data_IF_735840292248
#
_entry.id   IF_735840292248
#
_cell.length_a   1.000
_cell.length_b   1.000
_cell.length_c   1.000
_cell.angle_alpha   90.00
_cell.angle_beta   90.00
_cell.angle_gamma   90.00
#
_symmetry.space_group_name_H-M   'P 1'
#
loop_
_entity.id
_entity.type
_entity.pdbx_description
1 polymer ?
#
# COMPACT_ATOMS: atom_id res chain seq x y z
N UNK A 1 31.18 -1.21 5.65
CA UNK A 1 29.87 -0.68 5.75
C UNK A 1 29.28 -1.37 5.25
N UNK A 2 27.74 -1.87 6.00
CA UNK A 2 26.58 -2.70 5.54
C UNK A 2 25.75 -1.68 5.14
N UNK A 3 25.17 -1.45 4.25
CA UNK A 3 24.30 -1.11 3.49
C UNK A 3 22.83 -1.15 3.63
N UNK A 4 22.29 -0.96 4.97
CA UNK A 4 20.87 -1.26 5.15
C UNK A 4 20.03 -0.78 4.09
N UNK A 5 19.34 -2.00 4.15
CA UNK A 5 18.19 -1.26 2.88
C UNK A 5 16.90 -0.80 3.77
N UNK A 6 16.01 0.01 3.41
CA UNK A 6 15.21 0.75 3.72
C UNK A 6 13.95 -0.35 3.83
N UNK A 7 13.43 -0.70 5.21
CA UNK A 7 11.49 -0.73 5.41
C UNK A 7 10.88 -0.28 4.53
N UNK A 8 9.83 -0.84 4.43
CA UNK A 8 8.53 -0.54 3.81
C UNK A 8 7.14 -1.03 5.04
N UNK A 9 6.25 0.28 4.98
CA UNK A 9 5.10 -0.63 5.76
C UNK A 9 4.18 0.53 4.86
N UNK A 10 2.60 -0.29 5.07
CA UNK A 10 1.85 -0.14 4.08
C UNK A 10 0.54 -0.31 4.75
N UNK A 11 -0.56 0.49 4.99
CA UNK A 11 -2.29 0.58 5.36
C UNK A 11 -2.73 1.41 4.53
N UNK A 12 -4.11 0.77 4.73
CA UNK A 12 -5.44 1.78 4.06
C UNK A 12 -5.61 2.75 5.68
N UNK A 13 -6.14 4.16 5.16
CA UNK A 13 -6.52 4.55 6.52
C UNK A 13 -7.65 4.38 6.90
N UNK A 14 -8.31 3.64 6.95
CA UNK A 14 -9.36 2.96 7.60
C UNK A 14 -9.39 1.25 7.56
N UNK A 15 -9.93 0.71 8.46
CA UNK A 15 -9.22 -0.70 8.74
C UNK A 15 -10.86 -1.21 7.75
N UNK A 16 -12.09 -0.37 7.40
CA UNK A 16 -13.21 -1.08 6.78
C UNK A 16 -13.54 0.39 6.25
N UNK A 17 -14.45 -0.11 4.67
CA UNK A 17 -14.95 0.61 3.40
C UNK A 17 -16.44 -0.17 3.44
N UNK A 18 -17.34 0.99 2.64
CA UNK A 18 -18.31 0.48 1.46
C UNK A 18 -18.21 0.28 0.36
N UNK A 19 -18.45 -0.18 -0.34
CA UNK A 19 -18.62 -0.11 -2.19
C UNK A 19 -18.81 0.94 -2.54
N UNK A 20 -18.05 1.50 -3.47
CA UNK A 20 -18.14 3.04 -3.69
C UNK A 20 -17.24 3.72 -3.02
N UNK A 21 -16.64 3.72 -1.85
CA UNK A 21 -15.66 4.32 -1.01
C UNK A 21 -14.73 4.77 -1.17
N UNK A 22 -13.95 5.48 -1.21
CA UNK A 22 -12.41 5.99 -1.82
C UNK A 22 -11.46 5.37 -1.14
N UNK A 23 -10.92 4.26 -1.41
CA UNK A 23 -9.77 4.03 0.28
C UNK A 23 -8.40 4.85 -0.18
N UNK A 24 -7.65 5.50 0.92
CA UNK A 24 -6.61 5.83 0.81
C UNK A 24 -5.17 5.35 1.69
N UNK A 25 -4.39 4.76 0.67
CA UNK A 25 -3.19 3.71 1.18
C UNK A 25 -2.32 4.88 1.42
N UNK A 26 -1.46 4.47 2.37
CA UNK A 26 -0.18 5.51 2.74
C UNK A 26 0.85 4.06 3.02
N UNK A 27 2.13 4.95 2.38
CA UNK A 27 3.40 3.85 2.12
C UNK A 27 4.05 4.62 3.15
N UNK A 28 4.62 3.65 3.83
CA UNK A 28 6.14 4.72 4.67
C UNK A 28 7.37 3.83 4.42
N UNK A 29 8.60 4.49 3.95
CA UNK A 29 9.64 4.12 3.92
C UNK A 29 10.90 4.47 5.03
N UNK A 30 11.21 3.49 5.51
CA UNK A 30 12.36 4.23 6.57
C UNK A 30 14.14 3.16 6.31
N UNK A 31 14.50 3.75 6.88
CA UNK A 31 16.66 3.47 6.78
C UNK A 31 17.19 3.73 8.00
N UNK A 32 17.06 2.58 8.88
CA UNK A 32 18.12 3.13 10.15
C UNK A 32 16.95 3.85 10.75
N UNK A 33 15.36 3.61 11.02
CA UNK A 33 14.60 4.41 11.91
C UNK A 33 14.10 5.66 11.26
N UNK A 34 15.51 6.39 10.59
CA UNK A 34 14.88 7.31 9.70
C UNK A 34 14.21 7.49 8.46
N UNK A 35 13.29 8.59 8.01
CA UNK A 35 12.85 8.76 6.73
C UNK A 35 13.47 8.41 5.66
N UNK A 36 13.20 7.80 4.64
CA UNK A 36 13.82 7.08 3.65
C UNK A 36 12.72 7.81 2.21
N UNK A 37 13.81 9.09 1.94
CA UNK A 37 12.98 10.01 0.18
C UNK A 37 13.53 9.01 -0.89
N UNK A 38 12.72 9.40 -1.56
CA UNK A 38 12.62 9.19 -3.20
C UNK A 38 12.88 7.74 -3.25
N UNK A 39 12.44 7.00 -2.41
CA UNK A 39 12.55 5.35 -2.67
C UNK A 39 11.25 4.73 -4.01
N UNK A 40 12.16 4.57 -4.70
CA UNK A 40 10.34 4.06 -5.59
C UNK A 40 9.71 2.55 -5.29
N UNK A 41 8.57 2.95 -5.52
CA UNK A 41 7.59 1.69 -5.10
C UNK A 41 6.58 1.30 -6.14
N UNK A 42 6.51 -0.13 -5.88
CA UNK A 42 4.91 -0.50 -6.51
C UNK A 42 4.32 -0.51 -5.68
N UNK A 43 2.82 -0.50 -5.48
CA UNK A 43 2.02 -0.80 -4.87
C UNK A 43 1.03 -1.78 -5.74
N UNK A 44 0.19 -3.22 -5.09
CA UNK A 44 -0.86 -3.60 -5.34
C UNK A 44 -1.67 -3.60 -4.43
N UNK A 45 -3.02 -3.96 -5.28
CA UNK A 45 -4.15 -4.22 -3.86
C UNK A 45 -4.68 -5.84 -4.77
N UNK A 46 -5.47 -6.63 -3.82
CA UNK A 46 -5.71 -7.48 -4.33
C UNK A 46 -7.27 -7.77 -3.75
N UNK A 47 -8.04 -8.48 -4.15
CA UNK A 47 -9.84 -8.88 -4.02
C UNK A 47 -9.26 -9.86 -3.34
N UNK A 48 -10.59 -10.32 -2.67
CA UNK A 48 -10.43 -11.45 -1.52
C UNK A 48 -10.88 -12.49 -2.37
N UNK A 49 -10.58 -13.22 -3.90
CA UNK A 49 -10.40 -13.80 -4.85
C UNK A 49 -8.77 -13.86 -4.88
N UNK A 50 -7.89 -13.25 -4.23
CA UNK A 50 -6.77 -13.29 -4.95
C UNK A 50 -6.68 -12.39 -6.30
N UNK A 51 -7.47 -12.25 -7.07
CA UNK A 51 -7.12 -11.30 -8.05
C UNK A 51 -6.74 -10.27 -7.82
N UNK A 52 -5.31 -9.42 -8.75
CA UNK A 52 -5.07 -8.02 -8.54
C UNK A 52 -5.86 -7.07 -9.41
N UNK A 53 -6.65 -6.40 -8.49
CA UNK A 53 -7.70 -5.15 -8.88
C UNK A 53 -7.18 -3.70 -9.33
N UNK A 54 -5.96 -3.50 -8.40
CA UNK A 54 -5.13 -2.16 -8.47
C UNK A 54 -3.92 -2.00 -8.52
N UNK A 55 -2.73 -1.42 -9.33
CA UNK A 55 -1.57 -1.85 -9.14
C UNK A 55 -0.82 -0.16 -9.41
N UNK A 56 -0.09 0.27 -8.79
CA UNK A 56 0.51 1.62 -9.39
C UNK A 56 1.86 1.58 -8.65
N UNK A 57 2.77 2.79 -9.26
CA UNK A 57 3.80 3.18 -8.78
C UNK A 57 3.96 4.49 -8.07
N UNK A 58 4.87 4.11 -6.68
CA UNK A 58 4.51 5.59 -6.09
C UNK A 58 6.34 5.83 -5.70
N UNK A 59 6.55 6.97 -5.48
CA UNK A 59 7.61 7.33 -4.94
C UNK A 59 7.71 8.29 -3.39
N UNK A 60 8.62 7.58 -2.50
CA UNK A 60 8.52 8.91 -1.44
C UNK A 60 8.95 10.00 -2.03
N UNK A 61 8.04 10.69 -0.15
CA UNK A 61 8.51 12.79 -0.20
C UNK A 61 9.56 12.44 0.53
N UNK A 62 10.41 13.92 0.86
CA UNK A 62 11.02 14.16 1.87
C UNK A 62 11.05 13.48 3.22
N UNK A 63 10.02 13.25 3.63
CA UNK A 63 9.15 12.19 4.99
C UNK A 63 9.20 10.80 4.76
N UNK A 64 9.80 10.46 3.75
CA UNK A 64 10.18 9.12 3.31
C UNK A 64 8.52 8.39 3.53
N UNK A 65 7.19 8.71 3.02
CA UNK A 65 5.75 8.79 2.73
C UNK A 65 5.44 8.83 1.37
N UNK A 66 4.22 7.56 1.07
CA UNK A 66 3.89 7.86 -0.20
C UNK A 66 2.33 7.57 -0.47
N UNK A 67 1.62 8.02 -1.27
CA UNK A 67 0.01 7.75 -0.96
C UNK A 67 -0.50 7.67 -2.28
N UNK A 68 -1.46 6.39 -2.07
CA UNK A 68 -2.06 6.34 -3.40
C UNK A 68 -3.68 6.46 -2.96
N UNK A 69 -4.67 6.25 -3.88
CA UNK A 69 -5.87 6.93 -4.08
C UNK A 69 -6.53 5.53 -5.17
N UNK A 70 -7.26 4.72 -4.21
CA UNK A 70 -7.98 3.40 -4.78
C UNK A 70 -9.45 3.80 -4.69
N UNK A 71 -10.18 3.49 -5.64
CA UNK A 71 -11.76 3.53 -5.69
C UNK A 71 -12.65 2.33 -5.71
N UNK A 72 -13.43 2.05 -4.57
CA UNK A 72 -14.18 0.63 -5.24
C UNK A 72 -15.13 1.25 -6.18
N UNK A 73 -15.48 -0.15 -7.01
CA UNK A 73 -17.03 -0.26 -7.24
C UNK A 73 -18.23 -0.30 -6.86
N UNK A 74 -19.27 -0.09 -7.04
CA UNK A 74 -20.18 -0.59 -6.47
C UNK A 74 -20.00 -1.63 -6.45
N UNK A 75 -19.86 -2.49 -7.81
CA UNK A 75 -19.74 -4.15 -8.04
C UNK A 75 -18.66 -4.95 -7.32
N UNK A 76 -17.76 -4.20 -6.98
CA UNK A 76 -16.22 -4.71 -6.03
C UNK A 76 -16.74 -5.90 -5.31
N UNK A 77 -16.17 -7.11 -5.59
CA UNK A 77 -16.16 -7.87 -3.70
C UNK A 77 -16.50 -7.31 -2.55
N UNK A 78 -17.03 -8.14 -2.13
CA UNK A 78 -17.05 -7.79 -0.30
C UNK A 78 -15.74 -9.05 0.62
N UNK A 79 -15.42 -8.21 1.63
CA UNK A 79 -14.70 -9.26 2.07
C UNK A 79 -12.77 -8.42 2.37
N UNK A 80 -12.00 -9.35 2.30
CA UNK A 80 -10.78 -9.37 3.09
C UNK A 80 -9.82 -8.63 1.83
N UNK A 81 -9.52 -7.33 1.48
CA UNK A 81 -8.93 -7.02 0.45
C UNK A 81 -7.23 -6.68 0.79
N UNK A 82 -6.01 -6.68 0.37
CA UNK A 82 -5.07 -7.18 0.97
C UNK A 82 -4.28 -6.43 -0.02
N UNK A 83 -3.47 -5.38 0.45
CA UNK A 83 -2.45 -4.92 0.12
C UNK A 83 -0.61 -4.49 0.24
N UNK A 84 -0.01 -5.04 -0.96
CA UNK A 84 1.16 -5.44 -0.94
C UNK A 84 1.90 -3.97 -1.74
N UNK A 85 3.12 -3.64 -1.05
CA UNK A 85 3.76 -2.41 -1.58
C UNK A 85 5.42 -3.41 -1.41
N UNK A 86 5.97 -3.40 -2.41
CA UNK A 86 7.55 -4.19 -2.99
C UNK A 86 8.16 -2.53 -2.97
N UNK A 87 9.51 -2.38 -2.42
CA UNK A 87 10.59 -1.53 -3.02
C UNK A 87 11.38 -2.33 -4.11
N UNK A 88 11.91 -1.44 -5.02
CA UNK A 88 13.52 -1.76 -5.69
C UNK A 88 14.41 -3.06 -4.97
N UNK A 89 14.41 -2.35 -3.73
CA UNK A 89 16.04 -2.93 -2.76
C UNK A 89 14.95 -4.49 -2.03
N UNK A 90 14.10 -5.02 -2.78
CA UNK A 90 13.37 -6.38 -2.25
C UNK A 90 12.53 -6.03 -0.89
N UNK A 91 12.45 -4.83 -0.49
CA UNK A 91 12.00 -5.13 0.87
C UNK A 91 10.27 -5.17 0.33
N UNK A 92 9.34 -5.91 1.28
CA UNK A 92 8.38 -6.09 1.04
C UNK A 92 7.36 -5.82 2.46
N UNK A 93 5.86 -5.10 1.80
CA UNK A 93 5.49 -5.23 3.22
C UNK A 93 3.76 -5.55 2.60
N UNK A 94 3.52 -5.68 3.59
CA UNK A 94 1.53 -6.37 3.62
C UNK A 94 0.53 -5.59 4.74
N UNK A 95 -0.42 -5.54 4.25
CA UNK A 95 -1.53 -4.55 4.90
C UNK A 95 -3.23 -5.49 4.34
N UNK A 96 -3.90 -4.45 5.10
CA UNK A 96 -5.58 -5.41 4.88
C UNK A 96 -6.14 -4.40 5.00
N UNK A 97 -7.71 -4.02 4.38
CA UNK A 97 -8.98 -3.47 4.68
C UNK A 97 -10.25 -4.40 4.18
N UNK A 98 -11.60 -4.17 5.23
CA UNK A 98 -12.00 -5.33 4.84
C UNK A 98 -13.18 -4.32 4.13
N UNK A 99 -13.73 -4.90 2.47
CA UNK A 99 -15.06 -3.72 1.93
C UNK A 99 -16.13 -4.64 2.86
N UNK A 100 -17.04 -3.89 2.89
CA UNK A 100 -18.82 -4.58 3.69
C UNK A 100 -19.52 -3.65 1.98
N UNK A 101 -20.71 -4.20 2.60
CA UNK A 101 -22.16 -3.77 1.59
C UNK A 101 -22.38 -2.13 2.20
#
# INVERSE_FOLDING_TARGET
MSKTMPSVLVHAENNTYKLGDTVIISVIAKKQDQPAPQVPLKLYVYDPSGKKVFHTSLQTDNKGKAMAVYRLDKKSPTGNYYLEAQSNSKSLALGSFIVLL
#
